data_IF_262743577158
#
_entry.id   IF_262743577158
#
_cell.length_a   1.000
_cell.length_b   1.000
_cell.length_c   1.000
_cell.angle_alpha   90.00
_cell.angle_beta   90.00
_cell.angle_gamma   90.00
#
_symmetry.space_group_name_H-M   'P 1'
#
loop_
_entity.id
_entity.type
_entity.pdbx_description
1 polymer ?
#
# COMPACT_ATOMS: atom_id res chain seq x y z
N UNK A 1 2.70 7.14 2.65
CA UNK A 1 1.49 7.69 1.80
C UNK A 1 1.48 7.51 0.21
N UNK A 2 1.61 5.93 0.13
CA UNK A 2 1.43 5.19 -2.23
C UNK A 2 0.06 5.53 -2.06
N UNK A 3 -0.30 6.71 -1.66
CA UNK A 3 -1.84 7.27 -2.69
C UNK A 3 -0.98 7.33 -4.18
N UNK A 4 -1.55 6.52 -4.91
CA UNK A 4 -1.19 6.56 -6.30
C UNK A 4 -1.25 8.28 -7.05
N UNK A 5 -0.49 8.90 -7.28
CA UNK A 5 0.40 10.01 -7.55
C UNK A 5 0.21 9.87 -8.83
N UNK A 6 -0.67 10.52 -9.66
CA UNK A 6 -0.72 10.90 -11.03
C UNK A 6 -0.59 11.86 -11.63
N UNK A 7 0.25 11.69 -12.37
CA UNK A 7 0.85 13.50 -13.23
C UNK A 7 -0.11 13.57 -14.56
N UNK A 8 -0.80 14.36 -14.41
CA UNK A 8 -1.42 14.64 -15.45
C UNK A 8 -0.26 16.23 -16.35
N UNK A 9 -0.01 16.02 -17.40
CA UNK A 9 0.79 16.79 -17.99
C UNK A 9 -0.54 17.42 -20.03
N UNK A 10 -0.40 18.51 -19.36
CA UNK A 10 -0.96 18.89 -21.00
C UNK A 10 -0.38 19.64 -22.18
N UNK A 11 0.59 18.83 -22.22
CA UNK A 11 1.71 19.65 -23.57
C UNK A 11 2.52 17.96 -23.10
N UNK A 12 3.12 17.63 -24.75
CA UNK A 12 3.73 16.53 -25.14
C UNK A 12 4.81 15.86 -24.98
N UNK A 13 5.91 17.26 -23.74
CA UNK A 13 7.07 17.32 -23.15
C UNK A 13 6.56 18.16 -21.93
N UNK A 14 6.99 17.84 -21.03
CA UNK A 14 7.66 18.18 -19.78
C UNK A 14 8.87 19.09 -19.77
N UNK A 15 8.83 20.42 -19.80
CA UNK A 15 9.92 21.16 -20.16
C UNK A 15 10.66 21.19 -18.30
N UNK A 16 9.47 21.09 -17.46
CA UNK A 16 9.76 21.93 -16.12
C UNK A 16 8.65 20.88 -15.10
N UNK A 17 9.18 20.65 -13.89
CA UNK A 17 8.35 20.27 -13.13
C UNK A 17 7.14 20.95 -12.61
N UNK A 18 7.27 22.19 -12.77
CA UNK A 18 6.12 23.04 -12.57
C UNK A 18 5.48 22.64 -13.78
N UNK A 19 5.17 22.03 -14.77
CA UNK A 19 4.53 21.91 -15.95
C UNK A 19 3.34 20.70 -15.60
N UNK A 20 3.88 20.29 -14.43
CA UNK A 20 3.35 18.46 -13.50
C UNK A 20 2.10 18.78 -12.59
N UNK A 21 0.73 18.70 -13.02
CA UNK A 21 -0.42 18.84 -12.21
C UNK A 21 -0.41 17.11 -11.59
N UNK A 22 -0.83 16.90 -10.16
CA UNK A 22 -1.20 15.99 -9.75
C UNK A 22 -2.62 15.98 -8.71
N UNK A 23 -2.91 14.79 -9.83
CA UNK A 23 -5.00 14.44 -9.43
C UNK A 23 -4.44 13.25 -8.51
N UNK A 24 -5.21 13.58 -7.46
CA UNK A 24 -5.62 11.91 -6.21
C UNK A 24 -7.29 11.81 -6.54
N UNK A 25 -6.51 10.26 -6.80
CA UNK A 25 -7.78 9.83 -7.47
C UNK A 25 -7.92 8.93 -5.97
N UNK A 26 -9.50 8.62 -5.56
CA UNK A 26 -10.10 7.58 -4.37
C UNK A 26 -10.18 6.45 -5.30
N UNK A 27 -9.62 5.06 -4.56
CA UNK A 27 -9.85 4.08 -5.50
C UNK A 27 -11.08 3.21 -4.09
N UNK A 28 -11.34 2.51 -4.89
CA UNK A 28 -12.48 1.23 -4.07
C UNK A 28 -11.69 0.76 -2.99
N UNK A 29 -10.22 0.21 -3.26
CA UNK A 29 -9.77 -0.52 -2.05
C UNK A 29 -9.31 0.78 -0.87
N UNK A 30 -8.92 1.89 -0.99
CA UNK A 30 -9.08 3.13 -0.56
C UNK A 30 -10.48 3.09 0.77
N UNK A 31 -11.18 3.06 0.24
CA UNK A 31 -12.42 3.14 1.04
C UNK A 31 -12.97 1.85 1.54
N UNK A 32 -12.72 0.89 1.50
CA UNK A 32 -12.59 -0.01 2.39
C UNK A 32 -11.90 -0.19 3.66
N UNK A 33 -12.51 0.17 4.80
CA UNK A 33 -11.93 0.47 5.83
C UNK A 33 -11.60 -0.61 7.19
N UNK A 34 -12.61 -1.91 7.21
CA UNK A 34 -12.78 -2.69 8.23
C UNK A 34 -12.19 -4.01 8.07
N UNK A 35 -12.56 -4.38 6.50
CA UNK A 35 -12.48 -5.72 5.88
C UNK A 35 -10.94 -6.05 5.36
N UNK A 36 -10.86 -7.62 5.27
CA UNK A 36 -9.56 -7.51 4.48
C UNK A 36 -9.91 -7.80 2.31
N UNK A 37 -8.74 -7.30 1.91
CA UNK A 37 -9.29 -6.87 0.42
C UNK A 37 -9.53 -8.24 -0.24
N UNK A 38 -8.90 -9.36 0.47
CA UNK A 38 -9.09 -10.98 -0.24
C UNK A 38 -10.54 -10.85 -0.32
N UNK A 39 -10.91 -10.70 1.03
CA UNK A 39 -12.42 -10.95 1.35
C UNK A 39 -13.63 -10.38 0.81
N UNK A 40 -12.96 -9.28 0.21
CA UNK A 40 -13.90 -8.50 -0.57
C UNK A 40 -14.05 -9.13 -2.42
N UNK A 41 -12.88 -9.75 -2.51
CA UNK A 41 -12.64 -10.36 -3.56
C UNK A 41 -12.73 -8.96 -4.99
N UNK A 42 -12.49 -9.30 -5.81
CA UNK A 42 -12.12 -8.24 -7.09
C UNK A 42 -10.92 -7.94 -7.87
N UNK A 43 -10.40 -8.09 -9.05
CA UNK A 43 -9.19 -6.95 -9.41
C UNK A 43 -9.56 -5.95 -9.73
N UNK A 44 -8.18 -4.93 -9.68
CA UNK A 44 -8.29 -3.83 -9.86
C UNK A 44 -8.71 -2.51 -8.43
N UNK A 45 -8.77 -3.68 -7.52
CA UNK A 45 -9.27 -2.49 -6.55
C UNK A 45 -8.80 -1.17 -6.07
N UNK A 46 -7.37 -1.08 -6.51
CA UNK A 46 -6.28 0.23 -6.50
C UNK A 46 -6.45 0.36 -7.91
N UNK A 47 -6.88 0.16 -9.05
CA UNK A 47 -6.42 0.76 -10.27
C UNK A 47 -7.49 0.93 -11.43
N UNK A 48 -8.53 0.06 -10.76
CA UNK A 48 -9.67 0.66 -12.07
C UNK A 48 -10.30 1.76 -11.87
N UNK A 49 -10.33 2.53 -11.52
CA UNK A 49 -10.43 3.97 -11.56
C UNK A 49 -9.77 4.93 -11.87
N UNK A 50 -8.54 5.31 -11.90
CA UNK A 50 -7.34 5.42 -12.60
C UNK A 50 -7.10 4.98 -13.90
N UNK A 51 -7.58 3.94 -13.98
CA UNK A 51 -7.31 2.88 -15.57
C UNK A 51 -8.02 4.04 -16.42
N UNK A 52 -9.45 4.06 -15.70
CA UNK A 52 -10.31 4.85 -16.46
C UNK A 52 -10.22 6.16 -16.72
N UNK A 53 -9.63 7.30 -15.87
CA UNK A 53 -9.15 8.19 -16.06
C UNK A 53 -8.12 8.18 -17.02
N UNK A 54 -7.22 7.26 -17.24
CA UNK A 54 -6.22 7.31 -18.19
C UNK A 54 -7.34 7.21 -19.59
N UNK A 55 -8.25 6.19 -19.79
CA UNK A 55 -8.62 6.28 -20.89
C UNK A 55 -9.69 7.09 -21.56
N UNK A 56 -10.21 8.02 -20.36
CA UNK A 56 -11.07 9.11 -20.84
C UNK A 56 -9.92 10.36 -21.00
N UNK A 57 -8.79 10.22 -20.83
CA UNK A 57 -7.82 10.60 -21.48
C UNK A 57 -7.82 11.96 -20.07
N UNK A 58 -7.99 12.20 -19.35
CA UNK A 58 -8.38 13.35 -17.89
C UNK A 58 -6.67 13.40 -17.46
N UNK A 59 -6.49 12.14 -17.48
CA UNK A 59 -4.77 12.23 -16.79
C UNK A 59 -3.87 11.71 -18.10
N UNK A 60 -2.49 12.02 -17.99
CA UNK A 60 -1.49 11.07 -19.11
C UNK A 60 -1.11 10.01 -18.21
N UNK A 61 -0.55 9.95 -17.17
CA UNK A 61 0.14 9.36 -16.08
C UNK A 61 -0.24 8.64 -15.43
N UNK A 62 -0.46 7.63 -14.52
CA UNK A 62 -0.45 6.86 -13.35
C UNK A 62 0.73 6.27 -12.98
N UNK A 63 0.88 6.87 -11.57
CA UNK A 63 1.91 6.04 -10.96
C UNK A 63 1.42 4.83 -9.89
N UNK A 64 1.88 4.13 -9.96
CA UNK A 64 1.31 2.94 -9.17
C UNK A 64 2.81 2.35 -8.31
N UNK A 65 2.56 1.58 -7.11
CA UNK A 65 3.29 0.25 -6.42
C UNK A 65 3.09 -0.94 -7.53
N UNK A 66 3.85 -1.68 -7.95
CA UNK A 66 3.53 -2.86 -9.04
C UNK A 66 2.75 -3.85 -8.40
N UNK A 67 3.04 -4.03 -6.82
CA UNK A 67 2.42 -4.70 -6.15
C UNK A 67 0.68 -5.27 -6.51
N UNK A 68 0.59 -3.27 -6.26
CA UNK A 68 -0.85 -3.20 -6.69
C UNK A 68 -1.51 -3.21 -8.05
N UNK A 69 -0.94 -3.32 -8.81
CA UNK A 69 -1.32 -3.77 -10.58
C UNK A 69 -1.70 -5.02 -10.77
N UNK A 70 -2.46 -5.18 -11.53
CA UNK A 70 -3.27 -6.45 -12.17
C UNK A 70 -1.72 -7.14 -13.22
N UNK A 71 -1.99 -8.79 -12.93
CA UNK A 71 -0.99 -9.53 -13.82
C UNK A 71 -1.15 -9.39 -15.51
N UNK A 72 -2.36 -8.62 -15.60
CA UNK A 72 -2.87 -9.09 -16.55
C UNK A 72 -3.15 -7.02 -17.10
N UNK A 73 -2.70 -6.50 -17.96
CA UNK A 73 -2.94 -5.11 -18.69
C UNK A 73 -4.06 -5.26 -19.51
N UNK A 74 -4.40 -3.80 -18.34
CA UNK A 74 -6.13 -3.25 -19.51
C UNK A 74 -5.61 -2.83 -20.59
N UNK A 75 -6.63 -3.61 -21.79
CA UNK A 75 -6.36 -3.41 -23.26
C UNK A 75 -6.46 -1.71 -23.58
N UNK A 76 -5.37 -1.13 -24.13
CA UNK A 76 -4.92 0.33 -24.68
C UNK A 76 -4.36 1.25 -23.55
N UNK A 77 -4.19 -0.09 -22.23
CA UNK A 77 -2.63 1.25 -21.86
C UNK A 77 -1.82 0.19 -21.45
N UNK A 78 -0.30 0.66 -20.87
CA UNK A 78 0.73 0.36 -20.79
C UNK A 78 1.52 0.41 -19.56
N UNK A 79 1.66 -0.41 -19.32
CA UNK A 79 2.71 -0.51 -17.93
C UNK A 79 4.15 -1.12 -18.49
N UNK A 80 4.95 -0.36 -18.71
CA UNK A 80 6.15 0.15 -19.58
C UNK A 80 7.34 0.42 -18.82
N UNK A 81 7.42 1.19 -17.66
CA UNK A 81 8.00 2.41 -16.75
C UNK A 81 7.83 1.88 -15.80
N UNK A 82 8.89 1.65 -15.46
CA UNK A 82 9.57 1.04 -14.06
C UNK A 82 10.58 1.99 -13.35
N UNK A 83 10.54 2.42 -12.69
CA UNK A 83 11.33 2.82 -11.61
C UNK A 83 12.38 1.79 -11.03
N UNK A 84 13.50 2.20 -10.29
CA UNK A 84 14.16 1.82 -9.89
C UNK A 84 13.54 0.81 -8.63
N UNK A 85 14.57 -0.49 -8.36
CA UNK A 85 13.24 -1.19 -7.21
C UNK A 85 14.18 -0.63 -6.36
N UNK A 86 12.88 -0.52 -4.97
CA UNK A 86 13.24 -0.11 -3.32
C UNK A 86 13.64 -1.10 -3.05
N UNK A 87 14.29 -1.74 -1.59
CA UNK A 87 14.01 -2.88 -0.71
C UNK A 87 12.83 -3.65 -0.64
N UNK A 88 12.85 -4.47 -1.33
CA UNK A 88 12.12 -5.04 -0.60
C UNK A 88 10.87 -5.90 0.97
N UNK A 89 12.13 -5.63 1.69
CA UNK A 89 11.92 -6.26 3.08
C UNK A 89 10.76 -5.77 3.43
N UNK A 90 10.28 -6.57 4.58
CA UNK A 90 9.28 -5.76 5.86
C UNK A 90 9.72 -5.83 6.91
N UNK A 91 9.53 -4.97 7.52
CA UNK A 91 9.66 -4.51 8.66
C UNK A 91 8.94 -4.12 9.51
N UNK A 92 9.59 -4.83 11.35
CA UNK A 92 8.40 -4.86 12.47
C UNK A 92 8.57 -3.28 12.70
N UNK A 93 7.47 -2.85 13.26
CA UNK A 93 7.47 -0.99 13.73
C UNK A 93 6.81 -1.54 15.32
N UNK A 94 7.69 -1.24 16.43
CA UNK A 94 7.11 -1.23 17.61
C UNK A 94 7.23 0.45 17.86
N UNK A 95 6.83 0.87 19.70
CA UNK A 95 7.09 2.08 19.98
C UNK A 95 8.27 1.94 21.05
N UNK A 96 8.81 0.62 21.30
CA UNK A 96 9.85 0.52 22.19
C UNK A 96 11.12 -0.04 21.33
N UNK A 97 11.07 -0.13 19.98
CA UNK A 97 12.25 -0.48 19.38
C UNK A 97 12.14 -1.95 19.84
N UNK A 98 11.62 -2.53 20.05
CA UNK A 98 11.69 -4.36 20.40
C UNK A 98 11.72 -5.34 18.91
N UNK A 99 12.56 -5.94 18.94
CA UNK A 99 12.44 -7.21 18.09
C UNK A 99 11.32 -8.10 18.15
N UNK A 100 10.69 -9.14 17.09
CA UNK A 100 9.77 -10.04 17.39
C UNK A 100 9.59 -11.00 18.61
N UNK A 101 11.02 -11.21 18.97
CA UNK A 101 11.45 -12.18 19.70
C UNK A 101 11.24 -11.50 21.10
N UNK A 102 11.30 -10.35 21.52
CA UNK A 102 11.39 -8.83 22.87
C UNK A 102 9.91 -9.03 22.99
N UNK A 103 8.82 -9.11 22.24
CA UNK A 103 7.39 -8.85 22.66
C UNK A 103 6.94 -10.13 23.80
N UNK A 104 6.09 -9.50 24.32
CA UNK A 104 5.18 -10.20 25.33
C UNK A 104 4.43 -11.40 25.09
N UNK A 105 4.62 -12.44 25.32
CA UNK A 105 3.55 -12.86 25.10
C UNK A 105 1.96 -13.11 24.21
N UNK A 106 1.64 -12.97 23.50
CA UNK A 106 0.12 -12.65 23.31
C UNK A 106 0.10 -11.24 22.76
N UNK A 107 1.32 -10.53 22.55
CA UNK A 107 1.15 -9.11 21.73
C UNK A 107 0.72 -9.39 20.12
N UNK A 108 -0.16 -8.12 20.42
CA UNK A 108 -1.37 -8.07 19.22
C UNK A 108 -0.24 -7.21 18.33
N UNK A 109 0.11 -7.79 16.53
CA UNK A 109 0.65 -7.40 15.99
C UNK A 109 -0.13 -6.50 14.58
N UNK A 110 -0.61 -5.93 14.53
CA UNK A 110 -1.16 -5.13 13.25
C UNK A 110 -0.42 -5.55 11.83
N UNK A 111 -1.06 -6.52 11.20
CA UNK A 111 -1.28 -7.17 9.28
C UNK A 111 -2.72 -7.35 9.24
N UNK A 112 -3.04 -6.54 7.47
CA UNK A 112 -3.84 -7.24 7.11
C UNK A 112 -3.30 -8.35 6.01
N UNK A 113 -1.74 -8.63 5.90
CA UNK A 113 -1.87 -9.56 4.89
C UNK A 113 -1.38 -10.85 5.58
N UNK A 114 -2.18 -12.13 5.17
CA UNK A 114 -2.02 -13.32 5.21
C UNK A 114 -0.38 -13.85 5.53
N UNK A 115 0.19 -13.42 4.09
CA UNK A 115 1.34 -13.83 3.89
C UNK A 115 2.44 -13.64 5.21
N UNK A 116 2.02 -11.74 5.95
CA UNK A 116 3.12 -11.78 6.84
C UNK A 116 2.56 -12.27 7.94
N UNK A 117 1.27 -12.70 8.39
CA UNK A 117 0.56 -13.71 9.48
C UNK A 117 0.66 -14.71 9.83
N UNK A 118 1.30 -15.63 8.43
CA UNK A 118 1.49 -16.84 8.23
C UNK A 118 3.27 -16.73 8.77
N UNK A 119 4.16 -15.99 8.01
CA UNK A 119 5.43 -16.05 8.61
C UNK A 119 5.79 -15.73 10.01
N UNK A 120 5.09 -14.66 10.66
CA UNK A 120 5.14 -13.50 12.12
C UNK A 120 4.67 -15.51 12.91
N UNK A 121 3.56 -16.11 13.04
CA UNK A 121 3.30 -16.79 13.35
C UNK A 121 3.76 -18.67 13.38
N UNK A 122 4.46 -18.51 12.31
CA UNK A 122 5.94 -19.53 12.40
C UNK A 122 6.61 -19.26 13.21
N UNK A 123 7.21 -17.69 13.57
CA UNK A 123 8.24 -17.41 14.06
C UNK A 123 7.24 -17.71 15.80
N UNK A 124 6.80 -17.29 16.21
CA UNK A 124 5.47 -16.49 17.12
C UNK A 124 4.77 -17.26 17.23
N UNK A 125 4.11 -18.44 17.37
CA UNK A 125 2.79 -18.78 17.15
C UNK A 125 1.92 -18.22 18.49
N UNK A 126 2.37 -17.74 19.52
CA UNK A 126 1.49 -17.31 20.46
C UNK A 126 1.13 -15.79 20.69
N UNK A 127 1.80 -14.83 19.41
CA UNK A 127 1.45 -13.64 19.58
C UNK A 127 0.33 -13.67 18.55
N UNK A 128 -1.09 -12.79 18.70
CA UNK A 128 -2.31 -12.42 17.88
C UNK A 128 -2.45 -11.40 16.76
N UNK A 129 -2.20 -11.83 15.75
CA UNK A 129 -2.21 -10.98 14.21
C UNK A 129 -3.71 -10.46 14.56
N UNK A 130 -3.90 -9.22 14.02
CA UNK A 130 -5.33 -8.09 14.08
C UNK A 130 -5.16 -7.16 12.80
N UNK A 131 -6.21 -7.36 11.95
CA UNK A 131 -6.24 -6.53 11.11
C UNK A 131 -6.32 -5.17 11.30
N UNK A 132 -5.56 -4.33 10.67
CA UNK A 132 -4.74 -2.90 10.51
C UNK A 132 -4.78 -2.52 8.89
N UNK A 133 -5.52 -1.28 9.00
CA UNK A 133 -6.01 -0.75 7.64
C UNK A 133 -5.83 0.94 7.88
N UNK A 134 -5.56 1.29 6.65
CA UNK A 134 -5.13 2.75 6.90
C UNK A 134 -4.20 3.04 5.46
N UNK A 135 -3.41 4.06 5.55
CA UNK A 135 -2.40 4.01 5.12
C UNK A 135 -1.00 4.24 5.98
N UNK A 136 0.24 4.85 5.90
CA UNK A 136 1.28 4.31 6.40
C UNK A 136 0.70 5.31 8.03
N UNK A 137 1.06 6.30 7.60
CA UNK A 137 0.42 7.49 9.11
C UNK A 137 -0.44 6.95 9.41
N UNK A 138 -1.93 6.63 9.08
CA UNK A 138 -3.05 5.77 10.15
C UNK A 138 -2.30 4.77 10.52
N UNK A 139 -1.77 3.93 10.29
CA UNK A 139 -0.94 2.92 10.73
C UNK A 139 0.09 3.19 12.12
N UNK A 140 0.79 4.11 11.30
CA UNK A 140 1.83 4.47 12.60
C UNK A 140 1.21 5.34 14.24
N UNK A 141 -0.19 5.86 13.62
CA UNK A 141 -0.69 6.72 14.70
C UNK A 141 -1.60 5.40 15.75
N UNK A 142 -1.71 4.43 15.01
CA UNK A 142 -2.57 3.45 15.45
C UNK A 142 -1.84 2.58 16.21
N UNK A 143 -0.27 2.34 16.37
CA UNK A 143 0.69 1.77 16.87
C UNK A 143 0.80 2.77 18.36
N UNK A 144 0.91 4.17 17.96
CA UNK A 144 1.68 5.46 19.05
C UNK A 144 0.21 4.99 20.08
N UNK A 145 -0.76 5.04 19.86
CA UNK A 145 -2.29 4.79 20.50
C UNK A 145 -2.34 3.68 20.62
N UNK A 146 -1.38 2.62 21.02
CA UNK A 146 -1.36 1.53 21.72
C UNK A 146 -2.26 0.64 21.62
N UNK A 147 -3.27 0.49 20.22
CA UNK A 147 -3.95 -0.49 19.87
C UNK A 147 -3.46 -1.67 19.22
N UNK A 148 -1.96 -1.39 18.88
CA UNK A 148 -1.29 -3.01 18.47
C UNK A 148 0.22 -2.49 19.40
N UNK A 149 0.48 -3.55 19.76
CA UNK A 149 2.10 -3.43 20.16
C UNK A 149 3.33 -3.63 18.91
N UNK A 150 2.75 -3.64 17.86
CA UNK A 150 3.64 -3.81 17.01
C UNK A 150 2.78 -3.90 15.70
N UNK A 151 3.23 -3.00 14.74
CA UNK A 151 2.93 -3.35 12.69
C UNK A 151 3.52 -3.82 12.12
N UNK A 152 3.68 -4.56 11.24
CA UNK A 152 4.60 -4.83 10.05
C UNK A 152 4.14 -4.04 8.75
N UNK A 153 5.22 -3.34 8.10
CA UNK A 153 5.35 -2.35 6.92
C UNK A 153 6.36 -2.98 5.63
N UNK A 154 5.87 -2.82 4.70
CA UNK A 154 7.11 -2.60 3.65
C UNK A 154 8.25 -1.30 4.06
N UNK A 155 9.41 -1.72 4.01
CA UNK A 155 10.36 -1.05 4.16
C UNK A 155 10.56 0.11 3.38
N UNK A 156 10.18 -0.21 1.77
CA UNK A 156 10.14 1.41 0.88
C UNK A 156 9.06 2.06 1.35
N UNK A 157 7.92 1.39 2.00
CA UNK A 157 7.10 2.49 2.27
C UNK A 157 6.84 3.67 3.49
N UNK A 158 8.20 3.46 3.84
CA UNK A 158 8.38 4.70 5.36
C UNK A 158 9.65 4.96 4.82
#
# INVERSE_FOLDING_TARGET
>A
MFASKILSTKKNRVNDINDIEIKSISTKGDQVKDTRLSDIGGKGLFSTEIEKELENKSIDIAVHALKDMPATETSGLKTDCFLERNDPREILITNNKKKLNDLKLKSIIGTSSFRREFQIKKIRPDVNCKLIRGNVDTRIKKLKEGIYDAIVLSYAGI
#
